data_IF_524473834288
#
_entry.id   IF_524473834288
#
_cell.length_a   1.000
_cell.length_b   1.000
_cell.length_c   1.000
_cell.angle_alpha   90.00
_cell.angle_beta   90.00
_cell.angle_gamma   90.00
#
_symmetry.space_group_name_H-M   'P 1'
#
loop_
_entity.id
_entity.type
_entity.pdbx_description
1 polymer ?
#
# COMPACT_ATOMS: atom_id res chain seq x y z
N UNK A 1 -0.30 -29.75 -16.79
CA UNK A 1 0.63 -28.02 -16.80
C UNK A 1 -0.52 -27.69 -17.85
N UNK A 2 -1.76 -27.20 -17.38
CA UNK A 2 -2.86 -26.35 -18.46
C UNK A 2 -3.35 -25.24 -17.95
N UNK A 3 -2.49 -24.15 -17.36
CA UNK A 3 -2.78 -22.90 -16.50
C UNK A 3 -3.06 -21.68 -17.28
N UNK A 4 -2.73 -22.14 -18.85
CA UNK A 4 -2.92 -20.68 -19.48
C UNK A 4 -1.73 -19.53 -19.28
N UNK A 5 -1.21 -18.19 -19.57
CA UNK A 5 -0.30 -17.60 -19.07
C UNK A 5 -0.97 -16.93 -17.76
N UNK A 6 -0.39 -17.24 -16.51
CA UNK A 6 -0.25 -16.89 -15.07
C UNK A 6 0.34 -15.47 -15.48
N UNK A 7 -0.45 -14.65 -14.57
CA UNK A 7 -0.26 -13.00 -14.86
C UNK A 7 -1.15 -12.86 -13.24
N UNK A 8 -0.72 -11.31 -13.13
CA UNK A 8 -1.26 -10.49 -11.97
C UNK A 8 -0.96 -9.01 -12.43
N UNK A 9 -1.85 -8.21 -12.20
CA UNK A 9 -2.23 -7.47 -12.76
C UNK A 9 -2.65 -6.51 -11.55
N UNK A 10 -1.73 -4.86 -10.98
CA UNK A 10 -2.33 -4.14 -10.17
C UNK A 10 -2.42 -2.71 -10.59
N UNK A 11 -3.61 -2.27 -10.84
CA UNK A 11 -3.35 -1.05 -11.19
C UNK A 11 -3.77 -0.31 -9.99
N UNK A 12 -3.09 1.14 -9.31
CA UNK A 12 -3.47 1.92 -8.51
C UNK A 12 -3.14 3.05 -8.83
N UNK A 13 -4.34 4.39 -8.06
CA UNK A 13 -4.66 5.79 -8.44
C UNK A 13 -4.73 6.13 -7.32
N UNK A 14 -4.29 7.70 -7.52
CA UNK A 14 -4.45 8.00 -6.25
C UNK A 14 -4.70 9.49 -6.95
N UNK A 15 -5.91 10.15 -5.83
CA UNK A 15 -6.34 11.73 -6.12
C UNK A 15 -6.24 12.58 -5.04
N UNK A 16 -5.41 13.30 -4.83
CA UNK A 16 -5.66 13.76 -3.08
C UNK A 16 -5.77 15.12 -2.90
N UNK A 17 -6.16 15.76 -2.12
CA UNK A 17 -6.72 17.70 -1.83
C UNK A 17 -5.65 17.87 -0.94
N UNK A 18 -4.58 18.38 -1.27
CA UNK A 18 -3.21 18.81 -0.57
C UNK A 18 -3.66 20.09 -0.10
N UNK A 19 -3.05 21.12 1.25
CA UNK A 19 -3.06 21.50 2.06
C UNK A 19 -1.32 21.66 2.77
N UNK A 20 -0.78 23.18 2.97
CA UNK A 20 0.44 23.17 3.50
C UNK A 20 0.27 24.60 3.59
N UNK A 21 0.95 24.97 5.09
CA UNK A 21 1.16 25.83 5.56
C UNK A 21 2.22 25.74 6.36
N UNK A 22 3.01 26.68 6.19
CA UNK A 22 4.62 26.95 6.86
C UNK A 22 4.62 28.14 7.73
N UNK A 23 5.39 27.92 9.31
CA UNK A 23 5.08 28.39 10.43
C UNK A 23 6.45 28.72 10.91
N UNK A 24 7.21 29.95 10.60
CA UNK A 24 8.19 30.41 10.89
C UNK A 24 9.38 28.87 9.97
N UNK A 25 10.29 28.12 11.00
CA UNK A 25 11.28 26.79 10.24
C UNK A 25 10.31 25.83 10.47
N UNK A 26 9.01 25.74 10.45
CA UNK A 26 8.29 24.55 10.30
C UNK A 26 7.10 24.71 9.46
N UNK A 27 7.32 23.56 8.05
CA UNK A 27 6.22 23.57 7.13
C UNK A 27 5.24 22.05 7.57
N UNK A 28 4.25 22.67 7.22
CA UNK A 28 3.21 21.06 7.61
C UNK A 28 2.54 20.81 6.32
N UNK A 29 1.80 19.46 6.04
CA UNK A 29 1.27 19.43 4.84
C UNK A 29 0.33 18.65 5.84
N UNK A 30 -1.07 18.15 4.99
CA UNK A 30 -2.01 17.17 4.76
C UNK A 30 -3.01 17.23 4.03
N UNK A 31 -2.99 15.99 3.43
CA UNK A 31 -3.73 15.18 2.26
C UNK A 31 -4.78 14.53 2.39
N UNK A 32 -5.96 14.78 2.66
CA UNK A 32 -6.74 13.59 2.46
C UNK A 32 -6.46 13.23 0.95
N UNK A 33 -6.56 11.45 1.03
CA UNK A 33 -6.41 11.14 -0.03
C UNK A 33 -7.17 9.83 -0.60
N UNK A 34 -8.16 9.81 -1.60
CA UNK A 34 -8.69 8.70 -2.41
C UNK A 34 -8.08 8.18 -3.50
N UNK A 35 -8.38 6.99 -3.46
CA UNK A 35 -7.28 5.74 -3.87
C UNK A 35 -8.69 4.92 -4.82
N UNK A 36 -8.35 4.81 -6.05
CA UNK A 36 -8.78 3.42 -6.91
C UNK A 36 -8.19 2.47 -7.15
N UNK A 37 -8.11 1.38 -6.93
CA UNK A 37 -7.59 0.61 -7.56
C UNK A 37 -7.90 -0.59 -8.73
N UNK A 38 -7.41 -1.41 -9.49
CA UNK A 38 -7.94 -2.21 -10.46
C UNK A 38 -6.91 -3.69 -9.75
N UNK A 39 -7.50 -4.97 -9.94
CA UNK A 39 -7.15 -5.90 -9.76
C UNK A 39 -7.31 -7.26 -11.09
N UNK A 40 -6.50 -7.50 -10.98
CA UNK A 40 -6.58 -8.96 -12.58
C UNK A 40 -5.63 -9.91 -12.13
N UNK A 41 -6.13 -11.19 -11.96
CA UNK A 41 -5.42 -12.63 -11.82
C UNK A 41 -5.72 -14.11 -12.87
N UNK A 42 -5.14 -14.30 -13.08
CA UNK A 42 -4.64 -15.13 -14.53
C UNK A 42 -4.41 -16.31 -14.05
N UNK A 43 -4.67 -17.90 -14.18
CA UNK A 43 -3.90 -18.75 -13.96
C UNK A 43 -3.82 -19.12 -12.72
N UNK A 44 -4.67 -18.83 -11.67
CA UNK A 44 -4.47 -19.50 -10.54
C UNK A 44 -5.13 -20.52 -9.89
N UNK A 45 -5.79 -21.40 -10.79
CA UNK A 45 -6.89 -22.71 -11.22
C UNK A 45 -6.24 -23.21 -9.91
N UNK A 46 -5.15 -23.87 -9.88
CA UNK A 46 -4.29 -24.67 -8.90
C UNK A 46 -4.36 -24.24 -7.29
N UNK A 47 -4.92 -22.94 -7.24
CA UNK A 47 -5.11 -22.79 -5.71
C UNK A 47 -6.88 -22.89 -5.17
N UNK A 48 -7.22 -23.31 -6.29
CA UNK A 48 -8.87 -23.72 -5.70
C UNK A 48 -9.27 -24.36 -4.40
N UNK A 49 -8.36 -26.04 -4.78
CA UNK A 49 -8.40 -26.61 -3.38
C UNK A 49 -8.31 -25.92 -2.14
N UNK A 50 -7.75 -24.97 -2.17
CA UNK A 50 -7.53 -24.25 -0.55
C UNK A 50 -8.55 -23.08 -0.94
N UNK A 51 -9.10 -22.17 -1.50
CA UNK A 51 -10.08 -21.09 -1.29
C UNK A 51 -11.59 -21.55 -1.35
N UNK A 52 -11.86 -20.55 -0.21
CA UNK A 52 -13.36 -20.49 0.75
C UNK A 52 -14.22 -19.85 -0.95
N UNK A 53 -14.16 -19.58 -2.08
CA UNK A 53 -14.64 -19.48 -3.16
C UNK A 53 -13.43 -19.48 -4.74
N UNK A 54 -13.36 -21.01 -4.91
CA UNK A 54 -12.87 -20.75 -6.25
C UNK A 54 -13.47 -20.38 -7.36
N UNK A 55 -14.81 -20.22 -7.47
CA UNK A 55 -15.11 -19.20 -8.66
C UNK A 55 -14.45 -17.78 -8.42
N UNK A 56 -14.40 -16.99 -7.27
CA UNK A 56 -13.94 -15.42 -7.40
C UNK A 56 -12.59 -15.68 -7.03
N UNK A 57 -12.24 -16.14 -7.58
CA UNK A 57 -10.33 -16.80 -7.59
C UNK A 57 -9.54 -16.55 -8.43
N UNK A 58 -9.81 -16.50 -9.72
CA UNK A 58 -8.99 -16.10 -10.87
C UNK A 58 -9.49 -16.35 -12.23
N UNK A 59 -8.96 -15.50 -13.59
CA UNK A 59 -9.73 -15.48 -14.65
C UNK A 59 -11.01 -14.57 -14.65
N UNK A 60 -11.69 -14.07 -13.34
CA UNK A 60 -12.72 -12.69 -13.79
C UNK A 60 -12.49 -11.67 -14.31
N UNK A 61 -11.12 -11.13 -14.90
CA UNK A 61 -11.12 -9.92 -15.63
C UNK A 61 -10.36 -8.58 -14.09
N UNK A 62 -11.00 -7.64 -14.91
CA UNK A 62 -10.33 -6.55 -14.04
C UNK A 62 -11.55 -6.53 -12.70
N UNK A 63 -11.02 -6.33 -11.61
CA UNK A 63 -12.02 -5.66 -10.46
C UNK A 63 -11.66 -4.49 -9.54
N UNK A 64 -12.74 -3.26 -9.54
CA UNK A 64 -12.36 -2.53 -8.82
C UNK A 64 -12.50 -2.30 -7.86
N UNK A 65 -11.60 -1.58 -6.63
CA UNK A 65 -12.12 -0.98 -5.14
C UNK A 65 -11.42 0.20 -5.33
N UNK A 66 -12.36 1.09 -4.26
CA UNK A 66 -12.24 2.74 -4.27
C UNK A 66 -12.04 2.39 -2.45
N UNK A 67 -10.64 3.23 -2.64
CA UNK A 67 -10.93 3.77 -0.38
C UNK A 67 -10.31 5.12 -0.01
N UNK A 68 -9.88 5.15 0.53
CA UNK A 68 -9.63 6.86 1.27
C UNK A 68 -9.10 6.56 2.09
N UNK A 69 -7.75 7.49 2.26
CA UNK A 69 -6.56 7.95 3.57
C UNK A 69 -6.10 9.04 3.58
N UNK A 70 -5.21 9.29 4.42
CA UNK A 70 -4.47 10.96 4.83
C UNK A 70 -3.35 10.38 4.42
N UNK A 71 -2.88 11.29 3.66
CA UNK A 71 -1.18 11.36 3.91
C UNK A 71 -1.01 12.92 4.68
N UNK A 72 0.28 13.07 5.44
CA UNK A 72 0.69 14.17 6.04
C UNK A 72 2.01 14.48 6.17
N UNK A 73 2.59 15.31 6.22
CA UNK A 73 3.99 15.46 6.33
C UNK A 73 4.51 16.58 7.13
N UNK A 74 5.94 16.99 7.77
CA UNK A 74 6.33 17.98 8.30
C UNK A 74 7.85 17.90 7.47
N UNK A 75 8.20 19.44 7.70
CA UNK A 75 10.00 19.58 7.48
C UNK A 75 10.32 21.22 8.65
N UNK A 76 11.40 20.94 8.90
CA UNK A 76 11.57 21.32 9.79
C UNK A 76 13.33 22.17 9.20
N UNK A 77 13.06 23.04 9.08
CA UNK A 77 14.50 24.41 8.90
C UNK A 77 14.86 24.10 9.91
N UNK A 78 16.15 23.45 10.47
CA UNK A 78 17.55 23.50 11.53
C UNK A 78 18.08 24.82 11.58
N UNK A 79 18.92 24.50 9.86
CA UNK A 79 19.59 25.83 10.00
C UNK A 79 19.19 26.32 7.89
N UNK A 80 19.98 27.24 7.89
CA UNK A 80 19.51 27.91 6.50
C UNK A 80 20.40 26.75 5.17
N UNK A 81 20.92 25.72 5.94
CA UNK A 81 21.44 24.77 5.25
C UNK A 81 21.40 23.34 5.32
N UNK A 82 20.24 22.81 6.64
CA UNK A 82 19.89 22.06 7.22
C UNK A 82 18.45 21.79 7.33
N UNK A 83 17.88 20.62 6.74
CA UNK A 83 16.08 20.38 6.88
C UNK A 83 16.16 19.15 7.27
N UNK A 84 15.28 18.63 8.22
CA UNK A 84 14.65 17.73 8.51
C UNK A 84 13.58 17.21 8.25
N UNK A 85 12.80 16.49 7.29
CA UNK A 85 11.62 15.88 6.83
C UNK A 85 11.14 14.63 7.66
N UNK A 86 9.74 14.79 7.95
CA UNK A 86 9.18 13.38 8.32
C UNK A 86 7.56 13.17 7.49
N UNK A 87 7.70 12.14 6.52
CA UNK A 87 6.24 12.28 5.79
C UNK A 87 5.30 11.21 5.95
N UNK A 88 4.45 10.70 6.29
CA UNK A 88 3.86 9.81 6.06
C UNK A 88 2.26 9.41 5.57
N UNK A 89 1.82 7.99 4.67
CA UNK A 89 0.44 8.23 4.55
C UNK A 89 -0.32 6.75 5.77
N UNK A 90 -1.40 7.46 6.32
CA UNK A 90 -2.13 6.00 6.71
C UNK A 90 -2.16 4.69 5.71
N UNK A 91 -3.06 3.84 6.37
CA UNK A 91 -3.72 2.95 5.45
C UNK A 91 -4.56 3.54 4.91
N UNK A 92 -4.93 2.71 3.83
CA UNK A 92 -5.93 3.42 2.60
C UNK A 92 -6.98 2.07 2.89
N UNK A 93 -8.33 2.96 3.69
CA UNK A 93 -9.30 1.54 3.67
C UNK A 93 -10.01 1.49 2.06
N UNK A 94 -9.45 -0.13 1.67
CA UNK A 94 -10.27 -0.13 0.49
C UNK A 94 -11.82 -0.91 0.60
N UNK A 95 -12.34 -0.76 -0.63
CA UNK A 95 -13.63 -1.87 -0.67
C UNK A 95 -12.94 -2.97 -1.08
N UNK A 96 -13.78 -4.39 -0.84
CA UNK A 96 -13.29 -5.41 -1.16
C UNK A 96 -13.36 -5.72 -2.67
N UNK A 97 -12.74 -6.21 -3.64
CA UNK A 97 -12.82 -7.13 -4.47
C UNK A 97 -13.70 -8.13 -4.69
N UNK A 98 -15.29 -7.79 -5.38
CA UNK A 98 -15.49 -9.38 -5.20
C UNK A 98 -15.55 -10.42 -6.04
N UNK A 99 -14.99 -10.10 -7.33
CA UNK A 99 -14.33 -10.84 -8.18
C UNK A 99 -13.41 -11.66 -7.66
N UNK A 100 -12.69 -11.56 -6.79
CA UNK A 100 -11.53 -11.73 -6.03
C UNK A 100 -11.92 -12.30 -4.69
N UNK A 101 -13.06 -12.80 -3.97
CA UNK A 101 -13.04 -12.81 -2.50
C UNK A 101 -12.45 -13.79 -1.90
N UNK A 102 -12.53 -14.97 -3.09
CA UNK A 102 -11.71 -16.32 -3.02
C UNK A 102 -10.03 -16.64 -2.77
N UNK A 103 -9.73 -15.20 -3.28
CA UNK A 103 -7.91 -15.00 -3.11
C UNK A 103 -7.73 -13.97 -1.91
N UNK A 104 -8.45 -12.85 -1.61
CA UNK A 104 -7.97 -12.69 -1.05
C UNK A 104 -8.97 -12.44 0.52
N UNK A 105 -7.76 -12.42 1.43
CA UNK A 105 -9.12 -12.42 2.90
C UNK A 105 -9.70 -11.50 2.98
N UNK A 106 -10.72 -12.12 4.14
CA UNK A 106 -12.03 -11.17 4.71
C UNK A 106 -12.76 -11.18 2.97
N UNK A 107 -12.81 -12.16 2.30
CA UNK A 107 -13.75 -12.06 1.22
C UNK A 107 -13.34 -10.97 0.14
N UNK A 108 -12.34 -10.82 -0.24
CA UNK A 108 -11.81 -9.58 -1.36
C UNK A 108 -10.71 -8.41 -0.84
N UNK A 109 -10.91 -8.65 0.74
CA UNK A 109 -10.19 -7.05 1.50
C UNK A 109 -8.78 -7.08 1.01
N UNK A 110 -8.41 -5.97 -0.05
CA UNK A 110 -6.96 -5.38 0.11
C UNK A 110 -6.88 -3.86 0.52
N UNK A 111 -6.50 -3.82 1.06
CA UNK A 111 -6.16 -2.59 1.83
C UNK A 111 -4.99 -2.25 1.25
N UNK A 112 -4.71 -0.61 1.43
CA UNK A 112 -3.00 -0.38 1.10
C UNK A 112 -2.42 0.15 2.14
N UNK A 113 -0.76 0.05 2.79
CA UNK A 113 -0.32 -0.32 3.85
C UNK A 113 0.02 0.80 3.94
N UNK A 114 0.24 1.37 5.28
CA UNK A 114 0.56 2.53 6.10
C UNK A 114 2.00 2.74 5.76
N UNK A 115 2.69 3.52 5.11
CA UNK A 115 4.32 4.30 5.07
C UNK A 115 4.42 5.26 6.12
N UNK A 116 6.01 5.26 6.41
CA UNK A 116 6.81 5.87 6.93
C UNK A 116 7.48 6.80 6.29
N UNK A 117 8.11 8.10 5.94
CA UNK A 117 9.44 8.06 5.52
C UNK A 117 10.29 9.26 6.39
N UNK A 118 11.43 9.08 6.36
CA UNK A 118 12.09 10.06 7.52
C UNK A 118 13.03 10.59 6.87
N UNK A 119 13.59 12.06 6.77
CA UNK A 119 14.46 12.48 5.57
C UNK A 119 15.60 13.66 6.19
N UNK A 120 17.19 13.82 5.79
CA UNK A 120 17.37 15.08 6.04
C UNK A 120 17.87 15.50 4.90
N UNK A 121 18.08 16.69 4.84
CA UNK A 121 18.60 17.60 3.41
C UNK A 121 19.64 18.40 4.10
N UNK A 122 20.86 18.19 3.46
CA UNK A 122 21.97 18.90 3.89
C UNK A 122 22.76 19.88 2.29
N UNK A 123 22.21 21.48 2.40
CA UNK A 123 22.75 22.50 1.53
C UNK A 123 24.42 22.07 1.69
N UNK A 124 25.14 21.43 1.11
CA UNK A 124 27.21 21.86 1.45
C UNK A 124 27.59 23.23 0.32
N UNK A 125 26.65 23.71 -0.55
CA UNK A 125 27.05 25.44 -1.27
C UNK A 125 25.75 25.16 -2.21
N UNK A 126 25.35 26.71 -2.42
CA UNK A 126 24.29 27.10 -3.15
C UNK A 126 24.19 25.71 -4.65
N UNK A 127 24.87 25.22 -5.25
CA UNK A 127 24.65 24.00 -6.09
C UNK A 127 24.64 22.50 -5.87
N UNK A 128 24.85 22.33 -4.28
CA UNK A 128 25.23 20.57 -4.24
C UNK A 128 24.22 20.73 -2.66
N UNK A 129 23.09 19.67 -3.09
CA UNK A 129 22.51 19.25 -1.93
C UNK A 129 23.04 18.03 -1.84
N UNK A 130 22.86 17.41 -0.68
CA UNK A 130 22.66 15.80 -0.21
C UNK A 130 21.68 15.76 0.48
N UNK A 131 20.74 14.77 0.42
CA UNK A 131 19.55 14.02 1.20
C UNK A 131 19.83 12.34 1.06
N UNK A 132 19.70 12.25 2.33
CA UNK A 132 19.71 10.71 2.97
C UNK A 132 18.28 10.58 3.91
N UNK A 133 17.55 9.82 3.16
CA UNK A 133 15.96 9.18 3.64
C UNK A 133 15.97 7.38 4.15
N UNK A 134 14.57 7.31 4.91
CA UNK A 134 14.45 6.50 5.48
C UNK A 134 12.94 6.32 5.33
N UNK A 135 12.57 5.23 4.89
CA UNK A 135 11.60 4.04 5.02
C UNK A 135 11.42 3.58 4.94
N UNK A 136 9.89 3.24 5.79
CA UNK A 136 9.12 1.97 6.53
C UNK A 136 7.88 2.02 6.07
N UNK A 137 7.42 0.48 5.47
CA UNK A 137 6.25 0.25 5.10
C UNK A 137 5.82 -0.96 6.11
N UNK A 138 4.50 -0.33 6.34
CA UNK A 138 3.96 -1.47 7.22
C UNK A 138 3.30 -2.32 6.69
N UNK A 139 3.72 -3.11 6.27
CA UNK A 139 2.89 -4.50 5.68
C UNK A 139 2.31 -5.35 6.02
N UNK A 140 2.46 -5.13 6.99
CA UNK A 140 2.09 -6.47 8.56
C UNK A 140 0.50 -5.84 8.91
N UNK A 141 0.92 -4.89 8.59
CA UNK A 141 -0.91 -4.02 8.65
C UNK A 141 -2.40 -3.95 7.70
N UNK A 142 -1.50 -5.11 7.01
CA UNK A 142 -2.67 -5.47 5.99
C UNK A 142 -2.60 -6.81 5.72
N UNK A 143 -3.63 -7.72 6.20
CA UNK A 143 -3.88 -8.85 6.48
C UNK A 143 -3.08 -9.48 5.22
N UNK A 144 -4.51 -9.23 4.19
CA UNK A 144 -4.18 -9.91 3.17
C UNK A 144 -2.46 -10.16 2.50
N UNK A 145 -1.90 -9.52 3.02
CA UNK A 145 0.14 -9.26 2.29
C UNK A 145 0.97 -9.71 3.83
N UNK A 146 0.32 -9.64 5.31
CA UNK A 146 0.99 -9.87 6.19
C UNK A 146 0.62 -11.63 6.65
N UNK A 147 -0.61 -11.61 6.63
CA UNK A 147 -0.99 -13.00 7.18
C UNK A 147 -0.23 -14.12 6.87
N UNK A 148 0.34 -15.06 7.79
CA UNK A 148 1.23 -16.29 6.61
C UNK A 148 -0.01 -17.02 5.63
N UNK A 149 1.21 -17.74 4.65
CA UNK A 149 0.29 -18.80 3.77
C UNK A 149 -0.03 -19.61 4.07
N UNK A 150 -0.25 -19.94 5.71
CA UNK A 150 -0.66 -21.28 6.83
C UNK A 150 -1.61 -20.84 7.41
N UNK A 151 -2.31 -19.57 7.17
CA UNK A 151 -2.84 -18.70 8.24
C UNK A 151 -4.17 -19.64 8.34
N UNK A 152 -4.57 -19.85 7.23
CA UNK A 152 -6.11 -20.16 6.90
C UNK A 152 -6.55 -20.75 5.52
N UNK A 153 -7.45 -21.57 4.92
CA UNK A 153 -7.87 -21.45 3.89
C UNK A 153 -7.91 -19.61 2.94
N UNK A 154 -7.77 -20.11 1.66
CA UNK A 154 -7.82 -18.28 1.03
C UNK A 154 -9.57 -17.59 0.91
N UNK A 155 -9.39 -16.21 1.26
CA UNK A 155 -11.01 -16.00 1.50
C UNK A 155 -10.88 -16.05 2.80
N UNK A 156 -10.89 -16.50 3.65
CA UNK A 156 -11.39 -16.69 4.70
C UNK A 156 -11.19 -15.44 6.04
N UNK A 157 -11.82 -14.81 6.87
CA UNK A 157 -11.48 -14.54 7.69
C UNK A 157 -9.99 -14.56 8.40
N UNK A 158 -9.21 -14.00 8.14
CA UNK A 158 -7.97 -13.78 9.01
C UNK A 158 -7.17 -15.71 8.18
N UNK A 159 -7.86 -15.39 7.04
CA UNK A 159 -7.11 -16.58 6.57
C UNK A 159 -5.46 -16.21 5.78
N UNK A 160 -5.07 -16.92 4.38
CA UNK A 160 -3.79 -17.00 4.39
C UNK A 160 -3.41 -15.83 3.71
N UNK A 161 -2.55 -15.03 3.54
CA UNK A 161 -1.92 -13.82 2.72
C UNK A 161 -0.57 -14.72 2.38
N UNK A 162 -0.03 -13.70 2.04
CA UNK A 162 1.69 -13.24 0.97
C UNK A 162 2.74 -14.12 2.06
N UNK A 163 2.33 -13.91 3.46
CA UNK A 163 3.29 -13.51 4.57
C UNK A 163 4.78 -12.61 4.13
N UNK A 164 4.41 -11.18 3.67
CA UNK A 164 5.08 -10.46 3.88
C UNK A 164 5.92 -9.69 5.01
N UNK A 165 6.57 -9.38 5.93
CA UNK A 165 7.26 -8.70 6.97
C UNK A 165 6.91 -7.22 6.69
N UNK A 166 7.31 -6.17 7.36
CA UNK A 166 7.33 -5.37 7.61
C UNK A 166 9.05 -4.92 6.53
N UNK A 167 8.99 -4.00 6.02
CA UNK A 167 9.90 -3.72 4.93
C UNK A 167 10.91 -2.02 5.35
N UNK A 168 11.76 -1.80 5.69
CA UNK A 168 13.14 -1.01 6.05
C UNK A 168 13.69 -0.85 4.93
N UNK A 169 13.54 0.65 4.22
CA UNK A 169 14.64 0.63 3.00
C UNK A 169 15.38 2.53 3.07
#
# INVERSE_FOLDING_TARGET
FMGGPAGVDLIQLFASATYAQKFGSVSVGVAPTFAFQGFKADGLGAFGAISMDPTALTNNGYDYSVGAGIRGGIQVDVTPNIRIGLAGQSKMYMTEFDDYAGLFENGGDFDIPASVTAGVAIDLNPSLTVMADWRRIFYSDVAAIGNATTAGPLGAPGGAGFGWDDVDS
#
